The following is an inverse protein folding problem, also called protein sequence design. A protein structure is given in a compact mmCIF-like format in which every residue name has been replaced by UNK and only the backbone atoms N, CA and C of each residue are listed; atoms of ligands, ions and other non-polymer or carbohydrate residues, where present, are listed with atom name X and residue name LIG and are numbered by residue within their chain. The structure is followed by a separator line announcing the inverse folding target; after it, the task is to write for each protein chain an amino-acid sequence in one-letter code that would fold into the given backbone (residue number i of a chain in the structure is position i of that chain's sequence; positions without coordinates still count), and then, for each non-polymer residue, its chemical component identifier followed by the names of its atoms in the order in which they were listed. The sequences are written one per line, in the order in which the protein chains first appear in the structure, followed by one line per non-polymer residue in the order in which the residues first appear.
data_IF_494704237250
#
_entry.id   IF_494704237250
#
_cell.length_a   1.000
_cell.length_b   1.000
_cell.length_c   1.000
_cell.angle_alpha   90.00
_cell.angle_beta   90.00
_cell.angle_gamma   90.00
#
_symmetry.space_group_name_H-M   'P 1'
#
loop_
_entity.id
_entity.type
_entity.pdbx_description
1 polymer ?
#
# COMPACT_ATOMS: atom_id res chain seq x y z
N UNK A 1 23.29 16.61 18.07
CA UNK A 1 24.01 15.05 18.07
C UNK A 1 23.91 13.63 16.96
N UNK A 2 24.99 13.37 16.80
CA UNK A 2 24.58 11.97 15.54
C UNK A 2 24.96 11.09 16.36
N UNK A 3 23.48 10.17 16.53
CA UNK A 3 23.83 8.72 16.54
C UNK A 3 24.36 7.86 15.82
N UNK A 4 25.16 8.37 15.02
CA UNK A 4 25.75 7.36 14.07
C UNK A 4 25.05 5.84 13.30
N UNK A 5 23.82 5.86 13.65
CA UNK A 5 22.88 4.76 13.60
C UNK A 5 22.90 3.66 14.53
N UNK A 6 22.71 4.26 15.31
CA UNK A 6 23.39 3.03 16.55
C UNK A 6 22.15 3.36 17.87
N UNK A 7 21.74 2.64 18.49
CA UNK A 7 20.90 2.56 19.47
C UNK A 7 21.88 3.15 20.68
N UNK A 8 20.81 3.96 21.17
CA UNK A 8 21.00 4.47 22.44
C UNK A 8 22.23 3.32 23.94
N UNK A 9 20.71 2.56 23.90
CA UNK A 9 21.16 1.33 25.27
C UNK A 9 22.10 0.62 24.68
N UNK A 10 21.73 0.16 23.51
CA UNK A 10 22.62 -1.46 23.10
C UNK A 10 23.54 -1.45 22.02
N UNK A 11 24.09 0.12 22.24
CA UNK A 11 24.56 -0.08 20.53
C UNK A 11 25.05 -0.63 19.40
N UNK A 12 23.99 -1.70 19.31
CA UNK A 12 23.66 -2.36 18.09
C UNK A 12 23.59 -0.89 16.70
N UNK A 13 23.91 -1.80 15.51
CA UNK A 13 23.69 -0.80 14.13
C UNK A 13 21.66 -0.90 14.10
N UNK A 14 21.43 0.25 14.04
CA UNK A 14 20.16 0.43 13.33
C UNK A 14 19.85 -0.63 11.85
N UNK A 15 18.99 -1.52 11.56
CA UNK A 15 19.04 -1.89 10.35
C UNK A 15 18.62 -0.96 9.23
N UNK A 16 19.15 -0.74 8.40
CA UNK A 16 18.69 0.50 6.88
C UNK A 16 17.23 1.24 6.50
N UNK A 17 16.64 -0.57 6.96
CA UNK A 17 15.11 -0.73 6.76
C UNK A 17 14.32 -0.03 7.16
N UNK A 18 14.64 0.72 8.60
CA UNK A 18 13.93 1.66 9.43
C UNK A 18 14.12 3.04 8.67
N UNK A 19 15.33 3.24 8.18
CA UNK A 19 15.25 4.52 7.84
C UNK A 19 14.65 4.87 6.76
N UNK A 20 14.92 3.79 5.64
CA UNK A 20 13.98 3.27 4.46
C UNK A 20 12.13 3.31 4.57
N UNK A 21 11.77 3.08 5.92
CA UNK A 21 10.46 3.52 6.15
C UNK A 21 9.96 4.49 6.56
N UNK A 22 10.75 4.63 7.07
CA UNK A 22 10.23 6.57 7.18
C UNK A 22 10.45 7.09 6.27
N UNK A 23 11.39 6.94 5.71
CA UNK A 23 11.72 8.06 4.64
C UNK A 23 10.71 8.05 3.50
N UNK A 24 10.06 6.91 2.92
CA UNK A 24 9.15 6.76 2.38
C UNK A 24 7.64 7.01 2.96
N UNK A 25 7.57 6.93 4.25
CA UNK A 25 6.20 6.97 4.61
C UNK A 25 6.43 8.87 5.13
N UNK A 26 7.15 9.39 5.61
CA UNK A 26 7.52 10.91 5.33
C UNK A 26 6.91 11.70 3.91
N UNK A 27 8.12 11.16 2.91
CA UNK A 27 7.27 11.58 1.82
C UNK A 27 6.12 11.20 1.16
N UNK A 28 5.87 10.46 1.97
CA UNK A 28 4.16 9.76 1.36
C UNK A 28 3.08 10.90 2.10
N UNK A 29 3.45 10.98 2.87
CA UNK A 29 2.72 12.31 3.68
C UNK A 29 2.23 13.38 3.60
N UNK A 30 4.05 13.76 3.45
CA UNK A 30 4.26 15.22 2.19
C UNK A 30 3.36 15.42 1.32
N UNK A 31 3.09 14.01 0.39
CA UNK A 31 2.51 14.40 -0.44
C UNK A 31 1.10 14.58 -0.89
N UNK A 32 0.50 13.70 0.30
CA UNK A 32 -1.00 13.63 0.57
C UNK A 32 -1.29 15.29 1.10
N UNK A 33 -0.35 15.56 1.93
CA UNK A 33 -0.61 17.14 2.48
C UNK A 33 -0.91 18.02 1.63
N UNK A 34 -0.30 17.58 0.10
CA UNK A 34 0.25 18.76 -0.89
C UNK A 34 -0.76 18.62 -1.53
N UNK A 35 -1.75 17.70 -1.28
CA UNK A 35 -3.09 17.59 -2.19
C UNK A 35 -4.36 18.19 -1.79
N UNK A 36 -4.76 18.96 -2.19
CA UNK A 36 -6.09 19.63 -2.03
C UNK A 36 -7.10 19.09 -2.24
N UNK A 37 -7.48 17.66 -1.43
CA UNK A 37 -8.69 16.70 -0.91
C UNK A 37 -8.99 17.06 0.73
N UNK A 38 -10.06 16.69 0.87
CA UNK A 38 -11.06 17.49 1.63
C UNK A 38 -10.04 16.27 3.21
N UNK A 39 -9.70 16.30 4.03
CA UNK A 39 -9.63 16.00 5.55
C UNK A 39 -9.82 13.91 5.40
N UNK A 40 -10.83 13.98 5.21
CA UNK A 40 -11.22 13.06 4.98
C UNK A 40 -10.66 12.01 4.48
N UNK A 41 -10.21 12.83 3.26
CA UNK A 41 -9.79 11.75 2.12
C UNK A 41 -8.35 11.69 2.02
N UNK A 42 -7.66 12.93 3.01
CA UNK A 42 -6.61 12.49 3.24
C UNK A 42 -6.14 11.66 4.21
N UNK A 43 -7.06 11.64 5.25
CA UNK A 43 -7.15 10.36 6.20
C UNK A 43 -6.92 9.03 5.60
N UNK A 44 -7.79 8.92 4.76
CA UNK A 44 -7.87 7.93 4.15
C UNK A 44 -7.12 7.31 3.23
N UNK A 45 -6.15 8.49 2.51
CA UNK A 45 -5.31 8.16 1.53
C UNK A 45 -4.25 7.67 2.63
N UNK A 46 -3.77 7.80 3.78
CA UNK A 46 -2.59 7.95 4.67
C UNK A 46 -3.07 6.38 4.80
N UNK A 47 -3.84 6.22 5.96
CA UNK A 47 -4.16 4.75 5.81
C UNK A 47 -4.14 3.85 4.73
N UNK A 48 -4.69 4.29 3.42
CA UNK A 48 -4.04 3.01 2.54
C UNK A 48 -2.57 3.19 2.55
N UNK A 49 -2.07 4.09 2.32
CA UNK A 49 -0.77 3.99 2.35
C UNK A 49 0.15 3.53 3.65
N UNK A 50 -0.07 3.87 4.23
CA UNK A 50 0.34 2.75 5.64
C UNK A 50 0.35 1.04 5.16
N UNK A 51 -0.92 0.97 4.94
CA UNK A 51 -1.12 -0.41 5.09
C UNK A 51 -0.27 -1.18 3.70
N UNK A 52 -0.69 -0.40 2.58
CA UNK A 52 0.79 -0.63 1.60
C UNK A 52 2.25 -1.09 1.76
N UNK A 53 2.19 -0.19 2.68
CA UNK A 53 3.84 -0.03 2.85
C UNK A 53 4.55 -1.40 4.06
N UNK A 54 3.25 -1.62 5.03
CA UNK A 54 3.07 -3.14 6.19
C UNK A 54 3.06 -3.93 5.42
N UNK A 55 2.69 -4.04 3.61
CA UNK A 55 2.56 -5.12 2.83
C UNK A 55 3.20 -5.40 2.39
N UNK A 56 4.14 -4.22 1.66
CA UNK A 56 5.22 -4.47 1.05
C UNK A 56 6.62 -4.65 1.91
N UNK A 57 6.85 -4.31 3.07
CA UNK A 57 7.85 -4.70 3.70
C UNK A 57 7.58 -6.34 4.61
N UNK A 58 6.56 -6.70 4.80
CA UNK A 58 6.02 -8.20 5.38
C UNK A 58 6.56 -8.89 3.94
N UNK A 59 6.49 -8.86 2.61
CA UNK A 59 6.57 -9.52 1.29
C UNK A 59 8.42 -9.67 1.39
N UNK A 60 9.08 -8.58 1.66
CA UNK A 60 10.35 -8.45 1.07
C UNK A 60 10.98 -8.92 2.53
N UNK A 61 10.38 -9.58 3.33
CA UNK A 61 11.04 -10.12 4.32
C UNK A 61 10.68 -11.45 4.60
N UNK A 62 9.44 -11.75 4.51
CA UNK A 62 8.80 -13.38 4.81
C UNK A 62 8.57 -13.96 3.43
N UNK A 63 8.77 -12.82 2.08
CA UNK A 63 8.09 -13.59 0.93
C UNK A 63 6.10 -14.40 0.94
N UNK A 64 5.64 -13.27 2.09
CA UNK A 64 3.93 -13.99 2.50
C UNK A 64 3.33 -12.45 2.63
N UNK A 65 1.87 -12.56 1.38
CA UNK A 65 1.21 -11.35 1.38
C UNK A 65 -0.15 -11.69 2.73
N UNK A 66 -0.19 -11.00 3.81
CA UNK A 66 -1.18 -11.63 4.81
C UNK A 66 -2.54 -11.41 3.97
N UNK A 67 -3.32 -12.25 4.17
CA UNK A 67 -4.92 -12.45 3.40
C UNK A 67 -5.56 -11.59 3.96
N UNK A 68 -5.28 -11.15 5.56
CA UNK A 68 -5.80 -10.66 6.38
C UNK A 68 -6.12 -8.69 6.19
N UNK A 69 -4.86 -8.45 5.37
CA UNK A 69 -4.91 -6.90 5.10
C UNK A 69 -5.45 -7.14 3.83
N UNK A 70 -5.04 -7.65 2.94
CA UNK A 70 -5.88 -8.13 1.36
C UNK A 70 -7.51 -7.93 2.05
N UNK A 71 -8.15 -8.43 2.51
CA UNK A 71 -9.26 -8.32 2.51
C UNK A 71 -9.37 -7.48 3.55
N UNK A 72 -8.79 -6.72 4.14
CA UNK A 72 -9.21 -5.21 4.87
C UNK A 72 -8.98 -4.32 3.60
N UNK A 73 -8.20 -4.22 2.29
CA UNK A 73 -8.24 -3.31 1.58
C UNK A 73 -9.22 -3.47 0.93
N UNK A 74 -9.53 -4.69 0.63
CA UNK A 74 -11.00 -4.73 -0.50
C UNK A 74 -12.31 -4.40 0.04
N UNK A 75 -12.55 -4.38 1.52
CA UNK A 75 -13.31 -3.79 2.37
C UNK A 75 -13.38 -2.40 3.11
N UNK A 76 -12.27 -1.50 3.00
CA UNK A 76 -11.75 -0.24 2.68
C UNK A 76 -12.59 0.33 1.52
N UNK A 77 -12.01 -0.23 0.08
CA UNK A 77 -12.57 -0.17 -0.98
C UNK A 77 -14.09 -0.03 -1.26
N UNK A 78 -14.98 -0.63 -0.94
CA UNK A 78 -15.94 -1.04 -0.25
C UNK A 78 -16.69 0.52 0.02
N UNK A 79 -15.99 0.41 1.54
CA UNK A 79 -16.82 1.71 2.67
C UNK A 79 -16.47 2.97 1.33
N UNK A 80 -15.51 3.11 0.98
CA UNK A 80 -15.06 4.52 -0.13
C UNK A 80 -16.54 4.90 -0.66
N UNK A 81 -17.23 3.76 -1.34
CA UNK A 81 -18.22 4.30 -2.34
C UNK A 81 -19.12 4.87 -1.65
N UNK A 82 -19.47 4.58 -0.12
CA UNK A 82 -20.45 5.23 0.60
C UNK A 82 -20.28 6.64 0.81
N UNK A 83 -19.18 6.99 1.29
CA UNK A 83 -18.87 8.48 1.30
C UNK A 83 -18.76 9.18 0.52
N UNK A 84 -19.41 10.22 -0.24
CA UNK A 84 -19.05 10.99 -1.02
C UNK A 84 -17.98 12.01 -0.92
N UNK A 85 -17.82 12.27 0.19
CA UNK A 85 -16.50 13.01 0.72
C UNK A 85 -15.59 12.49 0.36
N UNK A 86 -15.19 11.08 -0.12
CA UNK A 86 -14.23 10.84 -0.12
C UNK A 86 -14.10 10.65 -1.86
N UNK A 87 -14.40 11.22 -2.70
CA UNK A 87 -14.15 11.67 -4.30
C UNK A 87 -12.78 11.66 -4.52
N UNK A 88 -12.03 11.09 -4.36
CA UNK A 88 -10.76 11.06 -5.26
C UNK A 88 -10.90 10.72 -6.35
N UNK A 89 -10.55 11.69 -7.21
CA UNK A 89 -11.10 12.20 -8.63
C UNK A 89 -10.92 11.27 -10.05
N UNK A 90 -10.15 9.78 -9.65
CA UNK A 90 -10.10 8.88 -10.67
C UNK A 90 -10.46 7.29 -9.75
N UNK A 91 -12.03 7.84 -8.91
CA UNK A 91 -12.52 6.80 -8.47
C UNK A 91 -13.71 6.67 -8.18
N UNK A 92 -14.57 7.70 -9.16
CA UNK A 92 -15.49 7.98 -9.09
C UNK A 92 -17.33 6.88 -8.54
N UNK A 93 -16.72 6.01 -9.20
CA UNK A 93 -17.68 5.29 -9.35
C UNK A 93 -17.60 3.59 -8.81
N UNK A 94 -18.60 2.95 -8.38
CA UNK A 94 -18.62 1.75 -8.20
C UNK A 94 -18.50 1.28 -9.25
N UNK A 95 -19.02 0.76 -10.39
CA UNK A 95 -18.84 0.05 -11.72
C UNK A 95 -17.65 0.85 -11.92
N UNK A 96 -16.48 1.62 -12.26
CA UNK A 96 -14.99 1.58 -12.67
C UNK A 96 -14.47 1.09 -11.05
N UNK A 97 -14.62 1.07 -9.99
CA UNK A 97 -14.15 0.05 -8.89
C UNK A 97 -13.88 -1.08 -9.38
N UNK A 98 -15.39 -2.03 -9.37
CA UNK A 98 -15.43 -3.70 -9.75
C UNK A 98 -14.66 -3.98 -11.48
N UNK A 99 -14.90 -2.66 -12.27
CA UNK A 99 -14.03 -3.33 -13.40
C UNK A 99 -12.49 -3.13 -13.17
N UNK A 100 -11.80 -2.32 -12.53
CA UNK A 100 -10.73 -2.37 -12.37
C UNK A 100 -10.01 -3.56 -11.37
N UNK A 101 -10.45 -4.09 -10.07
CA UNK A 101 -11.16 -5.01 -9.54
C UNK A 101 -10.70 -6.60 -10.31
N UNK A 102 -11.63 -6.41 -11.92
CA UNK A 102 -11.62 -7.67 -12.50
C UNK A 102 -10.80 -7.52 -13.30
N UNK A 103 -9.92 -6.70 -14.16
CA UNK A 103 -9.33 -6.03 -14.84
C UNK A 103 -7.56 -6.66 -14.25
N UNK A 104 -7.44 -6.13 -12.45
CA UNK A 104 -6.34 -6.54 -12.08
C UNK A 104 -6.52 -8.35 -12.20
N UNK A 105 -7.24 -9.25 -11.68
CA UNK A 105 -7.61 -10.06 -11.09
C UNK A 105 -7.34 -10.63 -12.45
N UNK A 106 -7.98 -10.34 -13.38
CA UNK A 106 -6.93 -11.06 -14.60
C UNK A 106 -6.02 -11.25 -15.71
N UNK A 107 -5.34 -9.79 -15.19
CA UNK A 107 -4.12 -9.27 -15.75
C UNK A 107 -3.11 -10.58 -14.64
N UNK A 108 -3.17 -10.72 -13.40
CA UNK A 108 -2.12 -11.00 -12.55
C UNK A 108 -2.63 -12.97 -13.10
N UNK A 109 -3.46 -13.25 -13.23
CA UNK A 109 -4.13 -14.82 -13.49
C UNK A 109 -3.37 -15.02 -14.54
N UNK A 110 -3.32 -14.08 -15.87
CA UNK A 110 -2.40 -14.30 -17.21
C UNK A 110 -1.12 -14.16 -17.14
N UNK A 111 -0.60 -13.75 -16.20
CA UNK A 111 1.19 -13.47 -15.67
C UNK A 111 0.98 -15.14 -15.18
N UNK A 112 0.51 -15.46 -14.17
CA UNK A 112 0.56 -16.66 -13.77
C UNK A 112 0.30 -17.61 -14.57
N UNK A 113 0.05 -18.07 -15.60
CA UNK A 113 -0.91 -18.79 -16.68
C UNK A 113 0.39 -18.74 -17.24
N UNK A 114 0.69 -17.67 -17.81
CA UNK A 114 1.93 -17.69 -19.13
C UNK A 114 3.03 -17.91 -18.50
N UNK A 115 3.61 -17.86 -16.95
CA UNK A 115 4.65 -18.57 -16.87
C UNK A 115 4.73 -20.60 -16.31
N UNK A 116 3.42 -20.62 -15.77
CA UNK A 116 2.86 -21.88 -16.45
C UNK A 116 3.51 -22.82 -17.50
N UNK A 117 3.17 -21.53 -18.96
CA UNK A 117 3.47 -22.78 -19.79
C UNK A 117 4.62 -22.48 -20.49
N UNK A 118 5.54 -21.25 -20.32
CA UNK A 118 7.02 -20.86 -20.57
C UNK A 118 7.93 -21.94 -19.68
N UNK A 119 7.36 -22.35 -18.45
CA UNK A 119 8.29 -23.08 -17.16
C UNK A 119 8.31 -24.63 -17.94
N UNK A 120 6.77 -24.78 -18.85
CA UNK A 120 7.29 -26.52 -19.62
C UNK A 120 7.37 -26.38 -20.72
N UNK A 121 8.08 -25.39 -21.50
CA UNK A 121 9.37 -25.75 -22.69
C UNK A 121 10.68 -25.15 -21.85
#
# INVERSE_FOLDING_TARGET
MVLNAKCRKCKKNIPKQYFLIELISGLSFLFIYMTNYSLLAQTFLAFLVLTYLIIFFIDLKHHIIPDILNFGLIFFAFIKNFFPDLNLNFTQNLEVSIIGGLVGYFSIWAIIQLYYILRKI
#
